data_IF_159941580096
#
_entry.id   IF_159941580096
#
_cell.length_a   1.000
_cell.length_b   1.000
_cell.length_c   1.000
_cell.angle_alpha   90.00
_cell.angle_beta   90.00
_cell.angle_gamma   90.00
#
_symmetry.space_group_name_H-M   'P 1'
#
loop_
_entity.id
_entity.type
_entity.pdbx_description
1 polymer ?
#
# COMPACT_ATOMS: atom_id res chain seq x y z
N UNK A 1 5.81 -12.19 -17.57
CA UNK A 1 6.71 -11.61 -17.64
C UNK A 1 7.74 -11.71 -16.32
N UNK A 2 7.50 -12.65 -15.40
CA UNK A 2 7.89 -12.81 -14.26
C UNK A 2 9.03 -13.90 -13.32
N UNK A 3 9.75 -14.54 -14.19
CA UNK A 3 10.20 -15.91 -13.64
C UNK A 3 12.08 -15.94 -13.81
N UNK A 4 12.60 -15.07 -13.34
CA UNK A 4 14.12 -14.16 -13.86
C UNK A 4 14.79 -14.19 -12.16
N UNK A 5 14.01 -14.27 -11.03
CA UNK A 5 14.52 -13.84 -10.24
C UNK A 5 13.74 -14.47 -8.73
N UNK A 6 14.73 -14.93 -7.49
CA UNK A 6 13.83 -15.44 -6.52
C UNK A 6 12.68 -14.78 -5.93
N UNK A 7 12.01 -15.49 -5.39
CA UNK A 7 10.75 -14.78 -4.59
C UNK A 7 10.21 -13.74 -5.87
N UNK A 8 10.10 -14.01 -7.39
CA UNK A 8 9.44 -13.12 -8.10
C UNK A 8 7.95 -12.95 -8.19
N UNK A 9 7.18 -13.64 -7.08
CA UNK A 9 5.92 -13.26 -6.91
C UNK A 9 6.20 -12.17 -6.06
N UNK A 10 6.73 -11.12 -5.63
CA UNK A 10 6.79 -10.47 -3.98
C UNK A 10 6.18 -9.32 -4.98
N UNK A 11 6.92 -8.60 -5.92
CA UNK A 11 6.32 -7.59 -6.85
C UNK A 11 4.64 -7.40 -6.80
N UNK A 12 4.11 -8.76 -7.13
CA UNK A 12 2.89 -9.45 -7.48
C UNK A 12 1.64 -8.74 -5.97
N UNK A 13 2.53 -8.93 -4.96
CA UNK A 13 2.19 -8.52 -3.50
C UNK A 13 2.27 -6.99 -3.07
N UNK A 14 3.44 -7.00 -3.31
CA UNK A 14 4.19 -5.66 -2.63
C UNK A 14 3.46 -4.25 -3.42
N UNK A 15 3.61 -4.47 -4.50
CA UNK A 15 3.16 -3.30 -5.20
C UNK A 15 1.81 -2.93 -5.22
N UNK A 16 0.72 -4.05 -5.29
CA UNK A 16 -0.59 -3.25 -4.94
C UNK A 16 -0.59 -3.41 -3.20
N UNK A 17 -0.05 -3.92 -2.64
CA UNK A 17 0.04 -3.50 -1.09
C UNK A 17 0.19 -2.14 -0.80
N UNK A 18 1.21 -1.51 -1.59
CA UNK A 18 2.25 -0.42 -1.27
C UNK A 18 1.68 0.60 -1.98
N UNK A 19 0.78 0.30 -3.14
CA UNK A 19 0.56 1.39 -4.51
C UNK A 19 -0.69 1.82 -4.03
N UNK A 20 -1.71 0.72 -3.53
CA UNK A 20 -3.54 0.93 -3.29
C UNK A 20 -3.40 0.63 -1.41
N UNK A 21 -3.16 -0.35 -0.90
CA UNK A 21 -3.62 -0.38 0.58
C UNK A 21 -2.98 0.50 1.01
N UNK A 22 -1.69 0.82 1.33
CA UNK A 22 -1.36 1.60 2.04
C UNK A 22 -1.57 2.87 2.17
N UNK A 23 -1.56 3.49 1.03
CA UNK A 23 -2.09 5.15 0.43
C UNK A 23 -3.58 5.29 1.09
N UNK A 24 -4.41 3.81 0.90
CA UNK A 24 -5.72 4.04 0.80
C UNK A 24 -6.16 3.91 2.61
N UNK A 25 -5.55 3.32 3.29
CA UNK A 25 -5.19 2.77 4.93
C UNK A 25 -4.42 4.45 5.40
N UNK A 26 -3.22 4.76 5.20
CA UNK A 26 -2.49 6.13 5.32
C UNK A 26 -3.29 7.41 5.47
N UNK A 27 -4.20 7.34 4.44
CA UNK A 27 -4.95 9.08 3.66
C UNK A 27 -6.26 8.48 4.44
N UNK A 28 -6.82 7.54 5.00
CA UNK A 28 -8.07 7.07 5.48
C UNK A 28 -7.68 7.29 7.23
N UNK A 29 -6.55 7.11 7.91
CA UNK A 29 -6.13 7.66 9.24
C UNK A 29 -5.54 8.68 9.40
N UNK A 30 -4.94 9.12 8.57
CA UNK A 30 -4.04 10.62 8.62
C UNK A 30 -5.83 11.90 8.02
N UNK A 31 -6.77 11.30 7.19
CA UNK A 31 -7.86 12.30 7.31
C UNK A 31 -8.74 12.22 8.73
N UNK A 32 -8.50 11.18 9.72
CA UNK A 32 -9.26 11.20 10.76
C UNK A 32 -8.32 11.71 11.35
N UNK A 33 -7.59 11.80 10.96
CA UNK A 33 -6.36 12.50 12.27
C UNK A 33 -6.64 14.32 12.31
N UNK A 34 -6.63 14.96 10.92
CA UNK A 34 -7.06 16.18 10.05
C UNK A 34 -8.17 16.85 10.71
N UNK A 35 -9.13 15.66 10.60
CA UNK A 35 -10.80 16.17 10.92
C UNK A 35 -11.14 16.02 12.38
N UNK A 36 -9.88 15.08 13.16
CA UNK A 36 -10.11 14.40 14.56
C UNK A 36 -10.30 16.26 15.07
N UNK A 37 -10.96 16.75 15.25
CA UNK A 37 -11.82 18.39 16.07
C UNK A 37 -10.45 18.87 16.32
N UNK A 38 -10.88 20.24 15.75
CA UNK A 38 -9.92 21.47 16.65
C UNK A 38 -10.50 21.23 17.53
#
# INVERSE_FOLDING_TARGET
MTDAYTASFLPYILVPMIGLVFPAVTMGLLFVYIESEA
#
